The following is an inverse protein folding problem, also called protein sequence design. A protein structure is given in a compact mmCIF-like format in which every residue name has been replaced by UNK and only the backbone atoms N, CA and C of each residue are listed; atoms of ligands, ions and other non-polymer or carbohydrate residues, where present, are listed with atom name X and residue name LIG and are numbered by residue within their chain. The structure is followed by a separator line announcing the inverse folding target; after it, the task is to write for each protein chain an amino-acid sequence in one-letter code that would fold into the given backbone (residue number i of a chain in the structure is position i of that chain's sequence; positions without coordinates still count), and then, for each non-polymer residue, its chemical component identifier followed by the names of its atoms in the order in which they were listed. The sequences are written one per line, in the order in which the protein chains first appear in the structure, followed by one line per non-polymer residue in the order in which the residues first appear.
data_IF_617079784858
#
_entry.id   IF_617079784858
#
_cell.length_a   1.000
_cell.length_b   1.000
_cell.length_c   1.000
_cell.angle_alpha   90.00
_cell.angle_beta   90.00
_cell.angle_gamma   90.00
#
_symmetry.space_group_name_H-M   'P 1'
#
loop_
_entity.id
_entity.type
_entity.pdbx_description
1 polymer ?
#
# COMPACT_ATOMS: atom_id res chain seq x y z
N UNK A 1 -22.27 22.96 13.82
CA UNK A 1 -21.87 22.04 12.86
C UNK A 1 -22.16 20.51 12.45
N UNK A 2 -23.82 20.10 11.90
CA UNK A 2 -24.02 18.87 11.86
C UNK A 2 -22.45 18.22 11.47
N UNK A 3 -22.47 17.02 12.29
CA UNK A 3 -21.82 16.24 11.32
C UNK A 3 -22.70 15.42 10.21
N UNK A 4 -21.86 15.40 8.69
CA UNK A 4 -22.28 14.85 7.96
C UNK A 4 -22.48 13.06 8.05
N UNK A 5 -23.26 12.09 8.18
CA UNK A 5 -23.19 11.05 8.12
C UNK A 5 -22.44 10.52 7.58
N UNK A 6 -21.46 9.62 7.89
CA UNK A 6 -20.05 8.88 7.41
C UNK A 6 -20.81 7.72 6.40
N UNK A 7 -20.51 7.93 4.96
CA UNK A 7 -20.93 7.13 4.08
C UNK A 7 -20.42 5.55 4.20
N UNK A 8 -20.47 4.36 4.74
CA UNK A 8 -19.81 3.69 4.92
C UNK A 8 -19.61 2.98 3.83
N UNK A 9 -20.20 2.76 2.36
CA UNK A 9 -20.02 2.24 1.24
C UNK A 9 -19.21 3.05 0.51
N UNK A 10 -19.20 3.85 0.71
CA UNK A 10 -17.80 4.77 0.58
C UNK A 10 -16.89 4.93 0.64
N UNK A 11 -16.77 4.61 2.21
CA UNK A 11 -15.31 3.79 2.71
C UNK A 11 -14.95 2.76 2.28
N UNK A 12 -15.74 1.74 1.96
CA UNK A 12 -15.76 0.65 1.83
C UNK A 12 -15.02 0.39 0.71
N UNK A 13 -15.65 1.35 -0.71
CA UNK A 13 -14.45 1.60 -1.96
C UNK A 13 -13.67 1.95 -2.17
N UNK A 14 -13.18 2.88 -1.20
CA UNK A 14 -12.15 3.50 -1.23
C UNK A 14 -10.82 2.31 -0.30
N UNK A 15 -11.15 1.89 0.38
CA UNK A 15 -10.19 0.69 1.39
C UNK A 15 -10.04 -0.15 0.25
N UNK A 16 -11.42 -0.27 -0.75
CA UNK A 16 -11.20 -1.18 -1.73
C UNK A 16 -9.53 -1.06 -2.86
N UNK A 17 -10.39 0.59 -3.22
CA UNK A 17 -9.43 0.60 -4.32
C UNK A 17 -7.89 1.38 -3.72
N UNK A 18 -7.86 1.64 -2.29
CA UNK A 18 -6.44 1.24 -1.80
C UNK A 18 -5.56 0.22 -1.78
N UNK A 19 -6.54 -1.04 -1.37
CA UNK A 19 -5.70 -2.29 -1.63
C UNK A 19 -5.10 -2.99 -2.90
N UNK A 20 -6.30 -2.25 -4.01
CA UNK A 20 -5.37 -2.56 -5.18
C UNK A 20 -4.55 -1.23 -5.65
N UNK A 21 -4.47 -0.71 -4.86
CA UNK A 21 -2.90 0.62 -5.54
C UNK A 21 -1.74 -0.18 -4.33
N UNK A 22 -2.44 -1.46 -3.28
CA UNK A 22 -1.03 -1.90 -2.53
C UNK A 22 -0.67 -2.74 -3.42
N UNK A 23 -1.20 -3.70 -4.15
CA UNK A 23 -1.21 -4.89 -5.07
C UNK A 23 -0.45 -4.26 -6.39
N UNK A 24 -0.95 -3.29 -7.08
CA UNK A 24 -0.11 -2.41 -7.89
C UNK A 24 1.57 -2.23 -7.25
N UNK A 25 1.57 -1.87 -6.17
CA UNK A 25 3.15 -1.37 -5.64
C UNK A 25 3.39 -2.44 -5.34
N UNK A 26 3.14 -3.67 -4.69
CA UNK A 26 4.27 -5.07 -4.21
C UNK A 26 4.71 -5.44 -5.96
N UNK A 27 3.65 -5.75 -7.22
CA UNK A 27 3.89 -6.42 -8.56
C UNK A 27 5.23 -5.20 -8.84
N UNK A 28 5.28 -4.26 -8.65
CA UNK A 28 6.15 -3.22 -9.51
C UNK A 28 7.67 -3.45 -8.55
N UNK A 29 7.26 -3.51 -7.53
CA UNK A 29 8.71 -3.87 -6.61
C UNK A 29 8.94 -5.10 -6.57
N UNK A 30 8.12 -6.11 -7.12
CA UNK A 30 8.63 -7.15 -7.31
C UNK A 30 9.06 -7.27 -8.74
N UNK A 31 8.86 -6.76 -9.69
CA UNK A 31 9.33 -6.86 -11.72
C UNK A 31 10.87 -5.93 -11.22
N UNK A 32 10.79 -4.48 -10.07
CA UNK A 32 11.94 -3.95 -10.15
C UNK A 32 12.92 -5.31 -9.74
N UNK A 33 13.08 -5.39 -8.33
CA UNK A 33 13.91 -6.59 -7.74
C UNK A 33 14.27 -7.36 -9.16
N UNK A 34 13.81 -7.93 -9.80
CA UNK A 34 13.82 -8.97 -10.78
C UNK A 34 14.70 -8.12 -11.68
N UNK A 35 14.04 -7.18 -12.61
CA UNK A 35 15.17 -6.47 -13.36
C UNK A 35 16.36 -5.61 -12.92
N UNK A 36 16.29 -5.45 -11.77
CA UNK A 36 17.61 -5.58 -11.00
C UNK A 36 18.61 -6.51 -10.44
N UNK A 37 17.79 -7.36 -10.17
CA UNK A 37 19.14 -8.93 -9.56
C UNK A 37 19.29 -8.47 -8.21
N UNK A 38 20.45 -8.44 -7.18
CA UNK A 38 21.03 -8.63 -6.47
C UNK A 38 21.91 -6.88 -5.97
N UNK A 39 20.31 -6.58 -4.97
CA UNK A 39 20.13 -5.34 -4.68
C UNK A 39 21.19 -5.14 -3.19
N UNK A 40 21.88 -3.77 -3.42
CA UNK A 40 23.13 -4.04 -2.00
C UNK A 40 22.27 -2.15 -1.57
N UNK A 41 23.18 -1.56 -0.25
CA UNK A 41 23.12 -0.41 -0.11
C UNK A 41 21.73 0.33 -0.18
N UNK A 42 21.88 1.29 -1.17
CA UNK A 42 20.70 2.47 -0.94
C UNK A 42 19.47 2.07 -1.54
N UNK A 43 20.04 1.23 -2.84
CA UNK A 43 18.54 0.70 -3.65
C UNK A 43 17.56 -0.04 -2.85
N UNK A 44 18.86 -1.35 -2.18
CA UNK A 44 18.11 -2.14 -1.24
C UNK A 44 17.56 -1.71 -0.18
N UNK A 45 17.62 -0.30 0.26
CA UNK A 45 17.14 0.54 1.58
C UNK A 45 15.82 0.66 1.14
N UNK A 46 16.33 1.23 0.05
CA UNK A 46 14.73 2.00 -0.75
C UNK A 46 13.68 0.96 -0.88
N UNK A 47 13.46 0.07 -2.01
CA UNK A 47 12.85 -1.38 -1.84
C UNK A 47 12.37 -2.13 -0.90
N UNK A 48 13.40 -1.68 0.82
CA UNK A 48 12.74 -2.20 1.72
C UNK A 48 11.59 -1.22 2.52
N UNK A 49 12.29 -0.53 2.48
CA UNK A 49 11.39 1.00 3.01
C UNK A 49 9.61 0.91 2.09
N UNK A 50 9.58 1.31 0.99
CA UNK A 50 8.54 0.65 -0.01
C UNK A 50 7.39 -0.13 0.18
N UNK A 51 7.89 -0.89 0.70
CA UNK A 51 7.48 -2.20 0.64
C UNK A 51 6.96 -2.55 2.32
N UNK A 52 7.48 -1.98 3.28
CA UNK A 52 7.80 -1.69 4.67
C UNK A 52 6.13 -0.67 4.79
N UNK A 53 6.53 0.28 4.00
CA UNK A 53 5.25 1.53 4.04
C UNK A 53 3.77 1.07 3.41
N UNK A 54 4.04 0.33 2.75
CA UNK A 54 3.11 -0.35 2.18
C UNK A 54 2.10 -1.32 2.89
N UNK A 55 3.10 -2.05 3.85
CA UNK A 55 2.65 -3.31 4.31
C UNK A 55 2.05 -2.44 5.72
N UNK A 56 2.63 -1.57 5.92
CA UNK A 56 2.18 -0.60 7.08
C UNK A 56 0.48 -0.02 6.75
N UNK A 57 0.46 0.54 5.80
CA UNK A 57 -0.49 1.21 5.37
C UNK A 57 -2.13 -0.45 4.90
N UNK A 58 -2.02 -1.20 4.55
CA UNK A 58 -2.49 -2.21 4.80
C UNK A 58 -2.86 -2.59 5.94
N UNK A 59 -2.23 -2.71 6.87
CA UNK A 59 -2.71 -3.19 8.49
C UNK A 59 -3.25 -2.13 9.09
N UNK A 60 -3.17 -0.91 8.63
CA UNK A 60 -3.79 0.19 9.22
C UNK A 60 -5.45 0.37 8.45
N UNK A 61 -5.53 -0.10 7.40
CA UNK A 61 -6.74 -0.29 6.91
C UNK A 61 -7.60 -1.76 7.28
N UNK A 62 -7.26 -2.42 7.99
CA UNK A 62 -7.60 -3.39 8.71
C UNK A 62 -8.68 -3.21 9.98
N UNK A 63 -8.27 -1.70 10.40
CA UNK A 63 -8.84 -1.33 11.24
C UNK A 63 -10.22 0.00 10.34
N UNK A 64 -10.45 -0.05 9.23
CA UNK A 64 -11.03 0.85 8.54
C UNK A 64 -12.18 -0.02 7.86
N UNK A 65 -13.66 -0.03 8.78
CA UNK A 65 -14.63 -0.88 8.29
C UNK A 65 -14.79 -2.12 8.99
#
# INVERSE_FOLDING_TARGET
MEKQPIDVDALRLLKHDIKNQLSNIHLALDSLKYDLGETTGDVKFCIDAIAASAAKIDSLLKDIV
#
